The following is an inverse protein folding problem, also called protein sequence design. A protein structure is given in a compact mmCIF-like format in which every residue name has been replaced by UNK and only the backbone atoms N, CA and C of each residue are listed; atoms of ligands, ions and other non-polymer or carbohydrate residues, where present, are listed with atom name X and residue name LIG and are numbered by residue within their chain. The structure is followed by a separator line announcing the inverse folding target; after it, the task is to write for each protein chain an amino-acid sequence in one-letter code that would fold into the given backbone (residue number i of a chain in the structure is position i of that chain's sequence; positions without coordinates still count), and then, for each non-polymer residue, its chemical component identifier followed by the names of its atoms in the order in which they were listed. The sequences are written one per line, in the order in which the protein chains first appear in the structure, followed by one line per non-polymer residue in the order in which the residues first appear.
data_IF_690972410992
#
_entry.id   IF_690972410992
#
_cell.length_a   1.000
_cell.length_b   1.000
_cell.length_c   1.000
_cell.angle_alpha   90.00
_cell.angle_beta   90.00
_cell.angle_gamma   90.00
#
_symmetry.space_group_name_H-M   'P 1'
#
loop_
_entity.id
_entity.type
_entity.pdbx_description
1 polymer ?
#
# COMPACT_ATOMS: atom_id res chain seq x y z
N UNK A 1 1.33 -2.92 -11.61
CA UNK A 1 1.77 -2.33 -11.24
C UNK A 1 1.74 -0.78 -11.94
N UNK A 2 0.98 0.27 -11.04
CA UNK A 2 0.38 1.39 -11.82
C UNK A 2 1.25 2.23 -12.05
N UNK A 3 2.04 2.85 -13.10
CA UNK A 3 3.06 3.61 -13.23
C UNK A 3 2.67 5.04 -13.22
N UNK A 4 2.70 6.11 -12.54
CA UNK A 4 2.43 7.69 -12.44
C UNK A 4 3.04 8.45 -13.24
N UNK A 5 3.05 8.94 -13.97
CA UNK A 5 4.01 9.70 -15.11
C UNK A 5 4.70 11.28 -13.79
N UNK A 6 5.09 12.29 -14.23
CA UNK A 6 6.86 12.34 -12.96
C UNK A 6 5.85 13.37 -12.18
N UNK A 7 6.22 13.08 -10.90
CA UNK A 7 5.81 13.81 -9.52
C UNK A 7 6.76 14.68 -9.55
N UNK A 8 7.99 14.69 -10.10
CA UNK A 8 9.73 14.70 -8.99
C UNK A 8 8.88 16.08 -7.92
N UNK A 9 7.67 17.19 -8.37
CA UNK A 9 7.78 18.12 -7.63
C UNK A 9 6.80 17.92 -6.35
N UNK A 10 6.44 16.94 -6.77
CA UNK A 10 5.45 16.51 -5.41
C UNK A 10 5.67 15.52 -4.63
N UNK A 11 7.19 15.20 -4.85
CA UNK A 11 8.04 14.43 -4.15
C UNK A 11 8.51 15.57 -2.99
N UNK A 12 9.16 16.35 -3.68
CA UNK A 12 9.71 17.56 -2.67
C UNK A 12 8.53 18.46 -2.06
N UNK A 13 7.29 18.58 -2.23
CA UNK A 13 6.53 19.31 -1.88
C UNK A 13 5.82 18.23 -0.71
N UNK A 14 5.96 17.17 -0.93
CA UNK A 14 5.18 16.09 0.40
C UNK A 14 6.55 15.93 1.50
N UNK A 15 7.71 15.90 1.26
CA UNK A 15 8.61 15.73 1.94
C UNK A 15 8.67 17.34 2.73
N UNK A 16 8.51 18.29 1.88
CA UNK A 16 8.92 19.80 2.90
C UNK A 16 7.76 20.18 3.75
N UNK A 17 6.18 19.50 2.82
CA UNK A 17 5.18 19.59 4.28
C UNK A 17 5.46 18.69 5.61
N UNK A 18 5.56 17.51 5.35
CA UNK A 18 6.56 16.66 6.30
C UNK A 18 7.41 17.56 7.46
N UNK A 19 8.40 17.80 7.06
CA UNK A 19 9.78 18.02 7.30
C UNK A 19 8.91 19.55 7.87
N UNK A 20 8.37 20.25 7.92
CA UNK A 20 7.91 21.41 9.00
C UNK A 20 7.08 20.96 9.70
N UNK A 21 6.28 20.38 9.69
CA UNK A 21 5.14 19.97 10.92
C UNK A 21 5.83 18.96 11.90
N UNK A 22 7.03 18.35 11.67
CA UNK A 22 7.40 17.38 12.53
C UNK A 22 8.59 17.72 13.14
N UNK A 23 9.14 19.13 13.07
CA UNK A 23 10.31 19.99 13.68
C UNK A 23 10.13 19.54 15.08
N UNK A 24 9.31 19.61 16.33
CA UNK A 24 9.51 18.82 17.61
C UNK A 24 10.00 17.67 17.77
N UNK A 25 9.85 16.62 16.63
CA UNK A 25 10.61 15.48 16.75
C UNK A 25 12.17 15.12 16.67
N UNK A 26 12.77 14.34 16.95
CA UNK A 26 14.17 14.26 16.91
C UNK A 26 14.46 13.19 15.92
N UNK A 27 15.25 13.84 14.48
CA UNK A 27 15.44 13.13 13.59
C UNK A 27 16.76 11.90 13.82
N UNK A 28 16.39 10.64 13.65
CA UNK A 28 17.25 9.49 14.08
C UNK A 28 17.99 8.64 12.95
N UNK A 29 18.49 8.45 12.84
CA UNK A 29 19.33 6.82 11.97
C UNK A 29 18.29 6.00 11.43
N UNK A 30 18.09 5.67 10.27
CA UNK A 30 17.24 4.44 9.59
C UNK A 30 17.64 3.03 10.99
N UNK A 31 17.06 2.03 10.19
CA UNK A 31 17.21 0.86 11.65
C UNK A 31 18.35 0.09 10.87
N UNK A 32 18.48 0.39 9.10
CA UNK A 32 19.64 -0.49 8.58
C UNK A 32 20.53 0.76 8.32
N UNK A 33 22.05 0.59 8.55
CA UNK A 33 22.75 1.77 8.29
C UNK A 33 23.30 1.63 6.77
N UNK A 34 22.99 0.82 6.18
CA UNK A 34 23.49 0.76 4.34
C UNK A 34 22.29 1.66 3.84
N UNK A 35 21.34 2.18 4.14
CA UNK A 35 20.12 3.25 3.62
C UNK A 35 20.40 4.35 4.73
N UNK A 36 19.80 5.26 3.69
CA UNK A 36 19.76 6.69 3.95
C UNK A 36 18.26 7.01 4.67
N UNK A 37 18.04 6.63 5.22
CA UNK A 37 15.98 6.68 6.15
C UNK A 37 16.49 7.82 6.44
N UNK A 38 14.86 8.43 6.32
CA UNK A 38 14.74 9.82 7.68
C UNK A 38 14.12 9.37 8.13
N UNK A 39 14.61 9.26 9.39
CA UNK A 39 13.66 8.83 10.15
C UNK A 39 13.54 9.77 11.97
N UNK A 40 12.15 9.82 12.71
CA UNK A 40 12.26 10.87 13.42
C UNK A 40 11.71 9.61 14.88
N UNK A 41 12.14 10.30 15.71
CA UNK A 41 11.96 9.80 17.18
C UNK A 41 10.71 10.51 17.91
N UNK A 42 10.02 9.95 18.89
CA UNK A 42 9.57 10.93 20.05
C UNK A 42 7.96 10.88 20.07
N UNK A 43 7.24 10.07 18.60
CA UNK A 43 5.75 10.04 18.34
C UNK A 43 5.04 9.22 18.96
N UNK A 44 5.77 8.51 19.70
CA UNK A 44 4.64 7.57 21.00
C UNK A 44 4.65 6.36 19.75
N UNK A 45 4.34 5.21 20.42
CA UNK A 45 3.92 3.83 20.18
C UNK A 45 2.90 3.71 19.90
N UNK A 46 1.96 4.33 19.68
CA UNK A 46 0.74 4.29 19.20
C UNK A 46 0.53 4.83 17.82
N UNK A 47 0.23 4.06 17.06
CA UNK A 47 0.01 4.18 15.53
C UNK A 47 -1.11 4.78 15.38
N UNK A 48 -2.37 5.18 16.02
CA UNK A 48 -4.19 5.78 16.35
C UNK A 48 -3.68 6.95 16.16
N UNK A 49 -2.42 7.56 17.31
CA UNK A 49 -1.82 9.07 17.80
C UNK A 49 -0.67 9.67 16.85
N UNK A 50 -0.18 9.13 15.85
CA UNK A 50 0.41 9.71 14.60
C UNK A 50 0.09 10.91 14.25
N UNK A 51 -1.35 11.19 13.60
CA UNK A 51 -1.80 12.25 13.42
C UNK A 51 -1.81 13.25 14.17
N UNK A 52 -1.09 13.05 15.64
CA UNK A 52 -1.03 14.36 16.52
C UNK A 52 0.54 14.97 15.93
N UNK A 53 1.34 14.29 15.82
CA UNK A 53 3.00 14.84 15.48
C UNK A 53 3.03 14.87 13.96
N UNK A 54 2.53 13.77 13.36
CA UNK A 54 2.83 13.90 11.92
C UNK A 54 1.31 14.30 10.71
N UNK A 55 1.48 14.79 9.73
CA UNK A 55 0.53 15.47 9.12
C UNK A 55 -0.21 14.19 8.28
N UNK A 56 -1.20 14.78 7.46
CA UNK A 56 -1.83 14.56 6.65
C UNK A 56 -1.46 15.06 5.15
N UNK A 57 -1.02 14.01 4.37
CA UNK A 57 -0.50 14.81 2.77
C UNK A 57 -1.06 14.48 1.66
N UNK A 58 -0.95 15.53 0.78
CA UNK A 58 -1.82 14.84 -0.14
C UNK A 58 -0.92 14.91 -1.35
N UNK A 59 -1.53 13.46 -2.03
CA UNK A 59 -0.57 13.08 -3.69
C UNK A 59 -1.53 13.75 -4.73
N UNK A 60 -1.18 14.87 -5.46
CA UNK A 60 -2.05 15.04 -6.52
C UNK A 60 -1.99 14.24 -7.39
N UNK A 61 -2.33 14.08 -8.08
CA UNK A 61 -2.60 13.18 -9.61
C UNK A 61 -2.35 14.67 -10.96
N UNK A 62 -2.04 14.46 -12.08
CA UNK A 62 -2.39 15.03 -13.25
C UNK A 62 -3.76 15.44 -13.25
N UNK A 63 -4.68 15.10 -13.29
CA UNK A 63 -6.05 15.66 -13.56
C UNK A 63 -6.80 16.13 -12.28
N UNK A 64 -5.70 16.82 -11.59
CA UNK A 64 -6.15 17.52 -10.33
C UNK A 64 -6.98 16.70 -9.26
N UNK A 65 -6.81 15.23 -9.37
CA UNK A 65 -7.36 14.35 -8.72
C UNK A 65 -6.39 14.18 -6.89
N UNK A 66 -7.05 14.09 -5.73
CA UNK A 66 -5.53 14.01 -4.63
C UNK A 66 -6.23 12.81 -4.23
N UNK A 67 -5.22 12.16 -3.73
CA UNK A 67 -5.70 11.19 -2.65
C UNK A 67 -4.72 11.65 -1.45
N UNK A 68 -5.37 11.66 -0.39
CA UNK A 68 -5.11 11.87 1.29
C UNK A 68 -4.41 10.66 1.54
N UNK A 69 -3.12 11.08 2.01
CA UNK A 69 -2.62 9.84 2.92
C UNK A 69 -2.42 10.53 4.23
N UNK A 70 -2.74 9.05 5.06
CA UNK A 70 -2.88 9.75 6.76
C UNK A 70 -1.11 9.40 6.87
N UNK A 71 -0.74 9.30 8.49
CA UNK A 71 0.87 9.25 8.81
C UNK A 71 1.02 7.34 8.19
N UNK A 72 0.07 6.76 8.57
CA UNK A 72 0.17 5.25 8.61
C UNK A 72 0.23 4.94 6.86
N UNK A 73 -0.26 5.44 6.02
CA UNK A 73 0.18 5.72 4.21
C UNK A 73 1.77 6.00 3.96
N UNK A 74 2.33 6.87 4.81
CA UNK A 74 3.76 7.47 4.39
C UNK A 74 5.05 7.04 5.28
N UNK A 75 4.66 6.30 6.35
CA UNK A 75 5.69 5.79 7.85
C UNK A 75 5.51 4.58 7.69
N UNK A 76 6.60 4.15 8.33
CA UNK A 76 6.98 2.29 8.82
C UNK A 76 7.69 2.50 10.02
N UNK A 77 7.28 1.66 10.96
CA UNK A 77 8.71 1.82 12.03
C UNK A 77 9.60 1.19 12.07
N UNK A 78 10.28 2.36 13.09
CA UNK A 78 11.28 1.72 12.63
C UNK A 78 11.55 0.62 13.96
N UNK A 79 12.66 -0.72 13.40
CA UNK A 79 12.34 -1.62 14.09
C UNK A 79 13.47 -2.03 15.26
N UNK A 80 14.36 -1.55 15.36
CA UNK A 80 15.22 -1.13 16.65
C UNK A 80 15.15 -0.29 17.55
N UNK A 81 14.47 0.89 17.17
CA UNK A 81 13.69 1.79 18.00
C UNK A 81 12.11 2.63 18.23
N UNK A 82 11.92 2.26 19.35
CA UNK A 82 10.76 2.06 19.84
C UNK A 82 9.99 3.30 19.76
N UNK A 83 8.68 3.39 19.25
CA UNK A 83 8.32 5.23 19.08
C UNK A 83 9.10 5.90 17.89
N UNK A 84 9.72 5.31 17.25
CA UNK A 84 10.44 6.19 16.37
C UNK A 84 9.85 5.41 14.72
N UNK A 85 9.93 6.65 13.90
CA UNK A 85 8.84 5.80 12.61
C UNK A 85 9.89 6.54 11.51
N UNK A 86 10.30 6.46 10.29
CA UNK A 86 10.97 5.99 9.36
C UNK A 86 9.63 6.23 7.96
N UNK A 87 10.19 7.63 7.34
CA UNK A 87 9.46 8.20 5.57
C UNK A 87 9.92 7.06 4.72
N UNK A 88 8.56 6.79 4.37
CA UNK A 88 8.22 5.34 3.47
C UNK A 88 8.23 5.84 1.91
N UNK A 89 8.51 7.62 1.35
CA UNK A 89 8.56 7.96 0.45
C UNK A 89 10.38 8.33 -0.01
N UNK A 90 10.83 7.53 -1.15
CA UNK A 90 12.15 7.87 -1.55
C UNK A 90 12.54 8.64 -3.22
N UNK A 91 13.60 9.26 -3.16
CA UNK A 91 13.81 9.87 -4.29
C UNK A 91 13.40 8.46 -5.00
N UNK A 92 12.74 8.79 -6.58
CA UNK A 92 13.28 7.40 -7.40
C UNK A 92 14.33 8.48 -8.62
N UNK A 93 14.86 7.86 -8.97
CA UNK A 93 16.10 8.02 -10.25
C UNK A 93 15.38 7.76 -11.22
N UNK A 94 14.27 7.53 -12.13
CA UNK A 94 13.25 7.86 -13.20
C UNK A 94 11.74 8.69 -12.76
N UNK A 95 11.72 9.48 -13.71
CA UNK A 95 10.90 10.28 -14.06
C UNK A 95 9.50 9.49 -13.76
N UNK A 96 9.11 8.36 -12.46
CA UNK A 96 8.24 7.41 -12.75
C UNK A 96 7.85 7.31 -10.75
N UNK A 97 6.81 7.22 -10.60
CA UNK A 97 6.03 7.37 -9.04
C UNK A 97 5.92 5.64 -8.88
N UNK A 98 6.44 4.65 -8.25
CA UNK A 98 6.24 3.68 -7.72
C UNK A 98 4.91 3.87 -6.35
N UNK A 99 4.22 3.60 -6.15
CA UNK A 99 3.11 3.30 -5.28
C UNK A 99 3.54 2.05 -4.99
N UNK A 100 3.98 2.21 -3.39
CA UNK A 100 4.46 0.66 -2.80
C UNK A 100 2.95 0.43 -1.95
N UNK A 101 3.28 -0.46 -1.58
CA UNK A 101 2.45 -1.06 -0.84
C UNK A 101 1.89 0.04 0.93
N UNK A 102 2.64 0.52 1.70
CA UNK A 102 2.20 1.28 2.28
C UNK A 102 1.40 1.58 1.73
N UNK A 103 1.13 2.88 0.72
CA UNK A 103 0.55 4.01 0.50
C UNK A 103 -0.95 3.30 0.43
N UNK A 104 -1.22 2.04 0.04
CA UNK A 104 -2.07 1.06 -0.14
C UNK A 104 -3.28 0.62 1.01
N UNK A 105 -2.49 1.18 2.23
CA UNK A 105 -3.00 0.48 3.47
C UNK A 105 -4.61 0.72 3.81
N UNK A 106 -5.48 0.29 4.55
CA UNK A 106 -6.52 0.52 4.53
C UNK A 106 -7.43 1.14 3.75
N UNK A 107 -6.90 0.91 2.22
CA UNK A 107 -7.51 1.77 0.94
C UNK A 107 -8.22 0.37 0.11
N UNK A 108 -9.33 0.94 -0.38
CA UNK A 108 -9.43 -0.31 -1.44
C UNK A 108 -9.13 0.47 -2.85
N UNK A 109 -8.19 -0.01 -3.62
CA UNK A 109 -8.20 -0.04 -4.73
C UNK A 109 -8.92 -0.62 -5.82
N UNK A 110 -9.18 0.06 -6.54
CA UNK A 110 -9.79 -0.69 -7.71
C UNK A 110 -9.49 -0.04 -9.34
N UNK A 111 -9.07 -1.41 -10.15
CA UNK A 111 -8.77 -1.03 -11.42
C UNK A 111 -9.92 -1.10 -12.48
N UNK A 112 -10.42 0.25 -13.31
CA UNK A 112 -11.33 -0.43 -14.02
C UNK A 112 -10.20 -0.54 -15.72
N UNK A 113 -10.33 -1.42 -16.06
CA UNK A 113 -9.67 -2.02 -17.47
C UNK A 113 -10.07 -1.17 -18.53
N UNK A 114 -11.79 -1.37 -18.69
CA UNK A 114 -12.40 -1.23 -19.99
C UNK A 114 -12.66 0.74 -19.72
N UNK A 115 -12.25 1.35 -18.78
CA UNK A 115 -12.24 2.57 -18.83
C UNK A 115 -10.98 3.39 -18.89
N UNK A 116 -9.74 2.55 -18.43
CA UNK A 116 -8.51 3.12 -18.22
C UNK A 116 -8.54 4.01 -16.98
N UNK A 117 -8.90 3.33 -15.75
CA UNK A 117 -9.12 4.21 -14.73
C UNK A 117 -8.42 3.05 -13.63
N UNK A 118 -7.95 4.22 -12.27
CA UNK A 118 -7.57 3.32 -11.33
C UNK A 118 -8.64 4.36 -10.00
N UNK A 119 -8.76 4.00 -9.42
CA UNK A 119 -10.02 3.76 -7.82
C UNK A 119 -9.27 3.71 -6.44
N UNK A 120 -9.38 4.82 -5.68
CA UNK A 120 -8.78 4.99 -4.61
C UNK A 120 -10.05 5.16 -3.19
N UNK A 121 -9.98 4.48 -2.84
CA UNK A 121 -10.74 4.16 -1.26
C UNK A 121 -10.57 4.17 -0.24
N UNK A 122 -9.95 5.42 0.80
CA UNK A 122 -9.66 5.17 1.82
C UNK A 122 -11.25 4.33 2.84
N UNK A 123 -10.39 3.13 3.77
CA UNK A 123 -11.44 2.83 4.18
C UNK A 123 -11.09 1.53 5.09
N UNK A 124 -11.62 1.20 6.31
CA UNK A 124 -11.18 0.14 7.35
C UNK A 124 -11.61 -1.34 6.56
N UNK A 125 -10.16 -1.93 6.01
CA UNK A 125 -10.62 -2.91 5.46
C UNK A 125 -10.73 -4.05 6.12
N UNK A 126 -10.73 -4.67 7.84
CA UNK A 126 -11.22 -5.53 8.42
C UNK A 126 -12.61 -5.59 8.22
N UNK A 127 -13.10 -3.94 8.28
CA UNK A 127 -14.86 -3.87 8.61
C UNK A 127 -14.93 -3.92 7.17
N UNK A 128 -14.67 -3.61 6.25
CA UNK A 128 -15.13 -4.37 4.82
C UNK A 128 -14.93 -5.38 4.62
N UNK A 129 -14.16 -6.45 4.91
CA UNK A 129 -13.82 -8.01 4.70
C UNK A 129 -14.73 -8.69 5.71
N UNK A 130 -15.39 -7.74 6.74
CA UNK A 130 -16.37 -8.76 7.58
C UNK A 130 -17.59 -8.72 7.35
N UNK A 131 -18.49 -6.98 6.56
CA UNK A 131 -19.31 -6.76 5.78
C UNK A 131 -19.60 -7.70 4.50
N UNK A 132 -18.19 -7.87 3.79
CA UNK A 132 -18.80 -8.74 2.66
C UNK A 132 -18.74 -10.05 2.70
N UNK A 133 -18.85 -10.70 4.11
CA UNK A 133 -18.62 -12.13 4.19
C UNK A 133 -17.98 -12.89 3.32
N UNK A 134 -17.26 -12.61 2.70
CA UNK A 134 -16.56 -13.98 1.96
C UNK A 134 -15.60 -14.73 2.46
N UNK A 135 -16.69 -15.73 2.69
CA UNK A 135 -16.33 -17.05 3.10
C UNK A 135 -15.13 -17.59 2.38
N UNK A 136 -13.49 -17.52 3.03
CA UNK A 136 -12.20 -17.97 1.96
C UNK A 136 -11.27 -17.11 2.18
N UNK A 137 -11.40 -16.23 3.53
CA UNK A 137 -10.17 -15.55 3.47
C UNK A 137 -9.00 -16.32 3.75
N UNK A 138 -8.11 -16.20 3.24
CA UNK A 138 -6.69 -17.01 4.40
C UNK A 138 -6.92 -16.34 5.86
N UNK A 139 -6.43 -16.79 6.52
CA UNK A 139 -6.03 -16.39 7.97
C UNK A 139 -4.63 -15.61 7.66
N UNK A 140 -4.91 -14.49 8.81
CA UNK A 140 -3.66 -13.34 8.54
C UNK A 140 -2.11 -14.00 8.57
N UNK A 141 -1.43 -14.36 7.91
CA UNK A 141 -0.11 -15.18 7.39
C UNK A 141 0.49 -15.00 9.37
N UNK A 142 0.96 -15.80 9.61
CA UNK A 142 1.27 -15.71 11.04
C UNK A 142 3.04 -14.71 10.92
N UNK A 143 2.90 -14.29 11.70
CA UNK A 143 4.24 -13.33 11.64
C UNK A 143 5.60 -14.09 11.39
N UNK A 144 6.18 -14.60 10.38
CA UNK A 144 7.29 -15.11 10.24
C UNK A 144 8.21 -14.70 10.84
N UNK A 145 8.67 -15.39 12.18
CA UNK A 145 9.98 -15.25 13.11
C UNK A 145 11.11 -16.05 11.70
N UNK A 146 12.06 -15.30 11.64
CA UNK A 146 13.01 -15.72 10.77
C UNK A 146 13.49 -17.03 11.16
N UNK A 147 13.57 -18.95 10.20
CA UNK A 147 14.57 -19.25 10.24
C UNK A 147 15.35 -19.82 8.88
N UNK A 148 16.11 -20.24 9.29
CA UNK A 148 17.19 -19.97 7.63
C UNK A 148 17.01 -21.21 6.46
N UNK A 149 17.12 -20.53 5.56
CA UNK A 149 18.06 -21.15 4.15
C UNK A 149 17.05 -22.45 3.61
N UNK A 150 16.69 -22.40 2.17
CA UNK A 150 17.51 -23.29 1.43
C UNK A 150 16.54 -22.75 -0.20
N UNK A 151 17.40 -22.69 -1.31
CA UNK A 151 16.71 -22.38 -2.70
C UNK A 151 16.65 -23.77 -3.07
N UNK A 152 15.22 -23.61 -4.13
CA UNK A 152 15.15 -24.50 -5.27
C UNK A 152 13.89 -23.90 -6.00
N UNK A 153 14.34 -23.82 -7.11
CA UNK A 153 13.39 -23.18 -8.35
C UNK A 153 12.89 -24.22 -9.14
N UNK A 154 11.75 -23.53 -9.59
CA UNK A 154 10.87 -25.14 -10.31
C UNK A 154 10.11 -23.87 -11.28
N UNK A 155 10.00 -24.34 -13.20
CA UNK A 155 9.76 -23.80 -13.72
C UNK A 155 7.92 -24.04 -13.99
N UNK A 156 7.20 -22.81 -15.09
CA UNK A 156 5.75 -22.91 -15.28
C UNK A 156 5.33 -23.61 -16.04
N UNK A 157 3.83 -24.31 -15.88
CA UNK A 157 3.45 -24.65 -16.37
C UNK A 157 2.42 -24.27 -17.11
N UNK A 158 1.80 -24.96 -18.83
CA UNK A 158 0.91 -24.77 -19.71
C UNK A 158 -0.91 -24.63 -19.35
N UNK A 159 -1.20 -23.73 -19.80
CA UNK A 159 -2.90 -23.33 -19.57
C UNK A 159 -3.99 -24.35 -20.40
N UNK A 160 -4.78 -24.76 -19.84
CA UNK A 160 -5.84 -25.75 -21.17
C UNK A 160 -7.07 -25.27 -21.36
N UNK A 161 -7.71 -25.10 -22.69
CA UNK A 161 -9.05 -24.38 -23.42
C UNK A 161 -9.97 -24.66 -23.30
N UNK A 162 -11.13 -24.04 -23.14
CA UNK A 162 -12.66 -24.17 -23.36
C UNK A 162 -13.41 -24.04 -21.90
N UNK A 163 -14.45 -23.00 -22.46
CA UNK A 163 -15.78 -22.74 -22.05
C UNK A 163 -16.80 -23.56 -22.06
N UNK A 164 -17.83 -23.43 -21.18
CA UNK A 164 -18.95 -22.54 -21.83
C UNK A 164 -19.83 -21.44 -20.94
N UNK A 165 -20.20 -20.58 -21.72
CA UNK A 165 -21.15 -19.41 -20.97
C UNK A 165 -22.72 -19.79 -20.02
N UNK A 166 -23.04 -19.12 -19.93
CA UNK A 166 -24.39 -18.08 -19.08
C UNK A 166 -24.63 -17.22 -18.35
N UNK A 167 -25.28 -16.17 -19.71
CA UNK A 167 -25.77 -14.59 -19.23
C UNK A 167 -26.99 -14.78 -19.21
N UNK A 168 -27.08 -14.28 -17.51
CA UNK A 168 -28.53 -13.40 -17.23
C UNK A 168 -28.41 -12.03 -16.39
N UNK A 169 -28.94 -10.70 -17.16
CA UNK A 169 -28.45 -9.79 -17.03
C UNK A 169 -29.17 -9.05 -15.94
N UNK A 170 -28.55 -8.12 -15.02
CA UNK A 170 -29.00 -7.30 -13.80
C UNK A 170 -28.53 -7.76 -12.53
N UNK A 171 -27.99 -8.58 -11.96
CA UNK A 171 -27.01 -8.72 -10.93
C UNK A 171 -25.63 -8.43 -10.64
N UNK A 172 -24.87 -7.91 -10.06
CA UNK A 172 -23.74 -7.41 -9.45
C UNK A 172 -23.34 -8.93 -8.67
N UNK A 173 -23.24 -10.44 -9.27
CA UNK A 173 -22.48 -11.15 -8.54
C UNK A 173 -21.08 -11.32 -8.31
N UNK A 174 -20.79 -10.62 -6.86
CA UNK A 174 -19.84 -10.82 -6.46
C UNK A 174 -19.23 -12.07 -6.39
N UNK A 175 -19.15 -12.97 -7.65
CA UNK A 175 -18.64 -14.02 -7.60
C UNK A 175 -17.16 -14.32 -7.15
N UNK A 176 -16.84 -14.24 -5.90
CA UNK A 176 -15.15 -14.61 -5.45
C UNK A 176 -14.84 -15.60 -6.26
N UNK A 177 -13.95 -15.20 -7.13
CA UNK A 177 -13.08 -15.98 -7.83
C UNK A 177 -11.66 -16.24 -6.99
N UNK A 178 -11.44 -16.78 -6.17
CA UNK A 178 -10.50 -17.29 -5.92
C UNK A 178 -9.59 -17.78 -6.63
N UNK A 179 -8.57 -16.87 -7.29
CA UNK A 179 -7.70 -17.04 -8.39
C UNK A 179 -6.60 -17.09 -7.01
N UNK A 180 -5.96 -18.21 -7.04
CA UNK A 180 -4.70 -18.39 -6.82
C UNK A 180 -3.80 -17.89 -8.08
N UNK A 181 -2.84 -17.01 -7.83
CA UNK A 181 -1.77 -17.03 -8.49
C UNK A 181 -2.42 -17.12 -10.21
N UNK A 182 -2.68 -16.74 -11.10
CA UNK A 182 -2.04 -15.77 -12.06
C UNK A 182 -3.07 -14.56 -12.44
N UNK A 183 -1.83 -13.70 -12.90
CA UNK A 183 -2.46 -12.16 -13.20
C UNK A 183 -3.83 -12.46 -14.38
N UNK A 184 -4.65 -11.71 -14.01
CA UNK A 184 -5.72 -10.99 -15.28
C UNK A 184 -6.86 -11.86 -14.68
N UNK A 185 -7.65 -11.21 -13.35
CA UNK A 185 -8.84 -10.42 -13.35
C UNK A 185 -9.25 -10.54 -11.49
N UNK A 186 -9.71 -9.27 -11.00
CA UNK A 186 -10.17 -8.86 -10.25
C UNK A 186 -9.36 -7.69 -9.29
N UNK A 187 -9.56 -6.97 -8.81
CA UNK A 187 -10.04 -6.57 -7.58
C UNK A 187 -8.32 -6.24 -6.67
N UNK A 188 -7.62 -5.54 -6.38
CA UNK A 188 -6.46 -5.84 -5.30
C UNK A 188 -7.05 -5.67 -3.60
N UNK A 189 -7.17 -7.25 -2.60
CA UNK A 189 -7.80 -6.57 -1.85
C UNK A 189 -7.60 -5.72 -1.37
N UNK A 190 -8.99 -5.05 -0.37
CA UNK A 190 -8.12 -4.04 0.26
C UNK A 190 -7.53 -4.71 1.59
N UNK A 191 -6.31 -3.94 1.76
CA UNK A 191 -5.17 -4.55 2.05
C UNK A 191 -4.79 -3.87 3.65
N UNK A 192 -4.68 -5.08 4.69
CA UNK A 192 -4.41 -4.54 5.93
C UNK A 192 -2.99 -5.28 6.14
N UNK A 193 -1.75 -4.27 5.87
CA UNK A 193 -0.59 -4.49 6.38
C UNK A 193 -0.05 -4.44 7.69
#
# INVERSE_FOLDING_TARGET
MVMFRPFLHDYLAMLMQILREVHSLKRVRGPDPNYDDICFSGAGRDVSQLSKSFPAVEMVFNNGNKLLLSPENYLFRHTKLIGAYCLGIFANTESTTLLGGIVVRNTLVTYDRDNDRIGFLKTNCSELWRRLKISGAPAPAPSVSQSNDTNLEIPPASAPSGSPANVLPGAWHITCILAMFPVFLGFFPCTVL
#
